data_IF_929308257646
#
_entry.id   IF_929308257646
#
_cell.length_a   1.000
_cell.length_b   1.000
_cell.length_c   1.000
_cell.angle_alpha   90.00
_cell.angle_beta   90.00
_cell.angle_gamma   90.00
#
_symmetry.space_group_name_H-M   'P 1'
#
loop_
_entity.id
_entity.type
_entity.pdbx_description
1 polymer ?
#
# COMPACT_ATOMS: atom_id res chain seq x y z
N UNK A 1 -83.55 3.99 -6.70
CA UNK A 1 -82.27 4.20 -7.56
C UNK A 1 -81.70 3.97 -5.74
N UNK A 2 -80.57 2.91 -6.15
CA UNK A 2 -79.49 2.87 -5.80
C UNK A 2 -78.48 3.28 -5.70
N UNK A 3 -78.23 3.37 -4.27
CA UNK A 3 -76.57 4.28 -4.21
C UNK A 3 -76.19 2.95 -3.69
N UNK A 4 -75.06 2.70 -4.80
CA UNK A 4 -73.91 1.95 -4.85
C UNK A 4 -73.32 2.97 -4.28
N UNK A 5 -72.71 2.80 -3.51
CA UNK A 5 -71.71 3.52 -2.46
C UNK A 5 -70.32 2.65 -2.97
N UNK A 6 -69.41 3.06 -3.04
CA UNK A 6 -68.03 2.74 -3.65
C UNK A 6 -67.28 2.66 -2.27
N UNK A 7 -67.25 1.52 -1.94
CA UNK A 7 -66.09 0.54 -0.99
C UNK A 7 -64.85 1.44 -0.78
N UNK A 8 -64.50 2.38 -0.28
CA UNK A 8 -63.52 3.09 -0.14
C UNK A 8 -62.14 2.01 0.26
N UNK A 9 -61.79 0.67 -0.74
CA UNK A 9 -60.32 0.27 0.03
C UNK A 9 -59.47 1.18 0.16
N UNK A 10 -59.02 1.51 1.31
CA UNK A 10 -58.34 1.72 1.88
C UNK A 10 -56.93 0.97 2.03
N UNK A 11 -56.60 0.67 0.91
CA UNK A 11 -54.98 0.22 1.15
C UNK A 11 -53.72 0.78 1.82
N UNK A 12 -53.85 0.61 3.29
CA UNK A 12 -52.51 0.27 3.74
C UNK A 12 -51.74 -0.38 3.42
N UNK A 13 -51.10 0.88 2.37
CA UNK A 13 -49.30 0.74 2.20
C UNK A 13 -48.77 0.55 3.70
N UNK A 14 -48.95 -0.37 3.80
CA UNK A 14 -47.68 -0.46 5.38
C UNK A 14 -46.04 -0.40 4.46
N UNK A 15 -45.76 0.92 4.44
CA UNK A 15 -44.16 1.08 3.54
C UNK A 15 -43.73 0.67 5.04
N UNK A 16 -43.37 -0.93 4.99
CA UNK A 16 -42.33 -1.30 5.55
C UNK A 16 -41.01 -0.55 5.95
N UNK A 17 -40.45 0.35 6.41
CA UNK A 17 -39.31 1.27 6.45
C UNK A 17 -38.73 0.08 6.22
N UNK A 18 -38.48 -0.18 5.77
CA UNK A 18 -36.64 -1.37 6.42
C UNK A 18 -35.87 -0.49 6.38
N UNK A 19 -36.31 -0.26 7.81
CA UNK A 19 -34.45 0.38 8.66
C UNK A 19 -33.56 -0.52 8.12
N UNK A 20 -33.21 -0.32 7.10
CA UNK A 20 -31.33 -0.29 6.70
C UNK A 20 -30.90 0.06 7.65
N UNK A 21 -30.95 -0.92 8.61
CA UNK A 21 -29.66 -0.91 9.55
C UNK A 21 -28.53 -0.95 8.47
N UNK A 22 -28.09 0.43 8.17
CA UNK A 22 -27.02 0.49 7.85
C UNK A 22 -26.09 0.17 8.68
N UNK A 23 -25.75 -1.27 8.89
CA UNK A 23 -24.48 -1.28 9.60
C UNK A 23 -24.02 -0.73 9.14
N UNK A 24 -23.44 0.33 9.75
CA UNK A 24 -22.03 1.05 9.76
C UNK A 24 -20.55 0.26 9.80
N UNK A 25 -21.30 -0.61 8.93
CA UNK A 25 -19.73 -2.08 9.17
C UNK A 25 -18.58 -1.09 8.80
N UNK A 26 -18.73 -0.01 8.38
CA UNK A 26 -17.17 0.74 9.02
C UNK A 26 -16.71 1.22 9.88
N UNK A 27 -17.65 1.03 10.43
CA UNK A 27 -17.16 1.66 12.45
C UNK A 27 -16.30 0.28 12.68
N UNK A 28 -17.25 -0.44 12.41
CA UNK A 28 -16.95 -1.59 13.26
C UNK A 28 -15.44 -2.53 12.88
N UNK A 29 -14.96 -2.12 11.54
CA UNK A 29 -13.65 -2.87 11.01
C UNK A 29 -13.12 -2.03 12.01
N UNK A 30 -13.10 -1.22 12.71
CA UNK A 30 -11.62 -0.99 13.54
C UNK A 30 -11.96 -1.40 14.55
N UNK A 31 -12.69 -2.26 14.83
CA UNK A 31 -12.53 -2.93 16.21
C UNK A 31 -11.95 -4.33 16.50
N UNK A 32 -11.78 -4.92 15.08
CA UNK A 32 -11.21 -5.97 14.35
C UNK A 32 -9.83 -6.98 15.62
N UNK A 33 -9.00 -6.15 16.28
CA UNK A 33 -8.23 -6.42 16.80
C UNK A 33 -6.90 -6.64 16.45
N UNK A 34 -6.79 -7.43 15.56
CA UNK A 34 -5.44 -7.56 14.60
C UNK A 34 -5.03 -6.40 13.80
N UNK A 35 -4.55 -5.58 14.32
CA UNK A 35 -3.93 -4.00 14.22
C UNK A 35 -2.62 -4.89 13.72
N UNK A 36 -2.37 -4.84 12.59
CA UNK A 36 -1.17 -5.61 12.42
C UNK A 36 -0.36 -4.24 12.13
N UNK A 37 1.46 -4.21 12.14
CA UNK A 37 2.27 -3.30 11.60
C UNK A 37 2.67 -3.13 10.26
N UNK A 38 2.22 -2.15 9.47
CA UNK A 38 2.96 -1.93 8.25
C UNK A 38 4.68 -1.85 8.57
N UNK A 39 5.39 -2.56 6.94
CA UNK A 39 6.48 -2.24 6.89
C UNK A 39 6.98 -1.36 6.97
N UNK A 40 7.94 -0.80 7.43
CA UNK A 40 8.56 0.77 6.62
C UNK A 40 9.85 0.92 6.49
N UNK A 41 9.81 1.57 5.69
CA UNK A 41 11.32 2.01 4.51
C UNK A 41 11.49 3.27 4.72
N UNK A 42 13.31 3.09 5.47
CA UNK A 42 13.92 4.35 5.56
C UNK A 42 15.32 4.49 5.37
N UNK A 43 16.13 5.47 5.46
CA UNK A 43 17.31 5.77 5.66
C UNK A 43 17.72 5.19 3.75
N UNK A 44 17.06 5.66 2.80
CA UNK A 44 17.10 5.58 1.56
C UNK A 44 18.80 6.11 0.97
N UNK A 45 19.35 5.83 0.09
CA UNK A 45 20.44 6.76 -0.33
C UNK A 45 21.01 5.78 -1.72
N UNK A 46 20.60 7.02 -3.07
CA UNK A 46 20.19 8.31 -2.57
C UNK A 46 19.03 8.79 -1.97
N UNK A 47 18.79 9.85 -1.09
CA UNK A 47 17.75 10.18 -0.47
C UNK A 47 16.51 10.20 -1.44
N UNK A 48 15.06 10.18 -1.37
CA UNK A 48 14.30 10.25 -1.63
C UNK A 48 13.60 11.99 -2.29
N UNK A 49 13.14 12.00 -3.27
CA UNK A 49 13.05 13.04 -4.21
C UNK A 49 14.44 13.89 -4.33
N UNK A 50 15.62 13.16 -4.80
CA UNK A 50 17.29 13.76 -4.75
C UNK A 50 17.35 13.51 -6.23
N UNK A 51 18.01 14.58 -6.23
CA UNK A 51 18.60 14.78 -7.58
C UNK A 51 19.95 14.11 -7.59
N UNK A 52 20.54 13.26 -8.72
CA UNK A 52 21.80 13.11 -8.96
C UNK A 52 22.25 12.85 -10.49
N UNK A 53 23.35 12.94 -10.86
CA UNK A 53 23.71 12.60 -11.98
C UNK A 53 23.25 11.88 -12.46
N UNK A 54 23.82 10.06 -12.21
CA UNK A 54 23.66 9.41 -12.50
C UNK A 54 23.12 8.36 -11.09
N UNK A 55 22.40 7.00 -11.58
CA UNK A 55 21.95 6.31 -10.40
C UNK A 55 22.64 4.56 -10.83
N UNK A 56 23.51 4.64 -9.89
CA UNK A 56 24.43 3.04 -10.04
C UNK A 56 24.21 2.30 -8.85
N UNK A 57 23.68 2.94 -8.41
CA UNK A 57 23.37 1.76 -6.58
C UNK A 57 22.24 2.65 -5.61
N UNK A 58 21.21 1.94 -5.50
CA UNK A 58 20.30 1.95 -4.07
C UNK A 58 20.27 1.05 -3.19
N UNK A 59 19.68 2.04 -2.33
CA UNK A 59 20.17 1.16 -0.72
C UNK A 59 18.96 1.92 0.33
N UNK A 60 18.02 0.89 0.78
CA UNK A 60 17.20 1.35 1.84
C UNK A 60 17.29 -0.05 2.73
N UNK A 61 16.71 0.72 3.86
CA UNK A 61 16.84 -0.26 5.22
C UNK A 61 15.10 -0.38 5.32
N UNK A 62 14.49 -1.84 5.44
CA UNK A 62 13.22 -2.41 5.97
C UNK A 62 13.08 -2.83 7.19
N UNK A 63 12.19 -2.21 8.08
CA UNK A 63 11.70 -2.66 9.41
C UNK A 63 12.26 -4.08 9.69
N UNK A 64 12.58 -3.98 10.65
CA UNK A 64 12.94 -5.62 11.30
C UNK A 64 11.03 -6.82 11.15
N UNK A 65 10.27 -6.31 11.39
CA UNK A 65 8.90 -6.54 11.03
C UNK A 65 8.81 -7.27 9.37
N UNK A 66 9.43 -7.06 8.59
CA UNK A 66 9.19 -7.32 6.95
C UNK A 66 9.78 -8.80 7.32
N UNK A 67 8.43 -9.28 6.26
CA UNK A 67 9.12 -10.73 5.98
C UNK A 67 9.39 -10.77 4.83
N UNK A 68 10.44 -10.94 4.75
CA UNK A 68 11.72 -10.93 3.45
C UNK A 68 11.52 -11.77 1.99
N UNK A 69 10.83 -12.50 2.45
CA UNK A 69 10.07 -14.11 1.37
C UNK A 69 9.19 -13.21 0.57
N UNK A 70 8.56 -12.52 1.39
CA UNK A 70 7.77 -11.69 0.09
C UNK A 70 7.69 -10.38 -0.57
N UNK A 71 9.34 -9.70 -0.13
CA UNK A 71 9.70 -8.57 -0.29
C UNK A 71 9.84 -8.43 -1.88
N UNK A 72 9.27 -7.50 -3.02
CA UNK A 72 9.30 -7.36 -4.36
C UNK A 72 9.74 -6.11 -4.17
N UNK A 73 11.20 -5.72 -5.05
CA UNK A 73 12.02 -4.14 -5.20
C UNK A 73 11.29 -4.64 -7.09
N UNK A 74 11.14 -3.41 -7.56
CA UNK A 74 11.05 -2.80 -8.74
C UNK A 74 11.63 -1.57 -9.34
N UNK A 75 12.45 -1.34 -9.85
CA UNK A 75 13.33 -0.35 -10.72
C UNK A 75 12.21 0.02 -12.36
N UNK A 76 11.63 1.14 -12.01
CA UNK A 76 11.15 1.19 -13.48
C UNK A 76 10.09 0.33 -14.07
N UNK A 77 9.48 -0.30 -13.34
CA UNK A 77 8.96 -1.50 -13.22
C UNK A 77 9.42 -3.08 -13.40
N UNK A 78 10.82 -3.01 -13.54
CA UNK A 78 11.14 -4.74 -13.85
C UNK A 78 11.56 -4.24 -12.79
N UNK A 79 11.48 -5.91 -12.28
CA UNK A 79 11.67 -6.50 -11.05
C UNK A 79 13.59 -6.79 -10.62
N UNK A 80 13.81 -6.53 -9.26
CA UNK A 80 15.32 -6.57 -9.06
C UNK A 80 15.62 -7.19 -7.60
N UNK A 81 16.37 -7.89 -7.40
CA UNK A 81 16.68 -8.74 -6.26
C UNK A 81 18.13 -8.03 -5.45
N UNK A 82 17.59 -7.07 -4.62
CA UNK A 82 18.31 -6.39 -3.69
C UNK A 82 19.09 -7.89 -2.81
N UNK A 83 20.67 -7.31 -2.51
CA UNK A 83 21.30 -7.89 -1.63
C UNK A 83 20.92 -7.51 -0.01
N UNK A 84 20.72 -8.18 0.46
CA UNK A 84 19.51 -8.22 2.46
C UNK A 84 20.88 -8.69 3.18
N UNK A 85 20.65 -7.63 3.85
CA UNK A 85 21.86 -7.64 5.09
C UNK A 85 21.24 -7.54 6.21
N UNK A 86 20.88 -8.36 7.08
CA UNK A 86 20.64 -7.72 8.88
C UNK A 86 21.65 -7.67 9.58
N UNK A 87 20.75 -6.33 10.22
CA UNK A 87 21.51 -4.93 11.15
C UNK A 87 21.35 -5.73 12.25
N UNK A 88 22.58 -5.30 13.14
CA UNK A 88 21.91 -5.53 14.82
C UNK A 88 20.84 -5.40 15.19
N UNK A 89 20.16 -4.34 14.49
CA UNK A 89 18.47 -4.13 15.15
C UNK A 89 17.78 -4.77 14.80
N UNK A 90 17.67 -6.06 13.94
CA UNK A 90 17.29 -6.80 13.29
C UNK A 90 16.45 -6.03 12.10
N UNK A 91 16.32 -4.70 11.48
CA UNK A 91 16.43 -4.15 10.51
C UNK A 91 17.09 -4.53 9.31
N UNK A 92 16.89 -4.60 8.29
CA UNK A 92 17.22 -5.37 6.97
C UNK A 92 17.76 -4.24 5.98
N UNK A 93 19.16 -4.10 5.64
CA UNK A 93 19.77 -3.11 4.68
C UNK A 93 19.40 -3.82 3.10
N UNK A 94 18.63 -3.10 2.25
CA UNK A 94 18.48 -3.93 1.09
C UNK A 94 19.56 -3.01 0.20
N UNK A 95 20.03 -3.72 -0.74
CA UNK A 95 21.16 -3.12 -1.75
C UNK A 95 21.01 -3.66 -3.01
N UNK A 96 20.65 -2.71 -3.64
CA UNK A 96 20.97 -2.70 -5.49
C UNK A 96 21.99 -1.72 -5.95
N UNK A 97 22.65 -2.84 -7.04
CA UNK A 97 23.73 -2.36 -7.92
C UNK A 97 22.75 -2.36 -9.22
N UNK A 98 23.23 -1.51 -10.05
CA UNK A 98 22.92 -1.56 -11.49
C UNK A 98 24.10 -1.86 -12.20
N UNK A 99 24.02 -2.93 -13.45
CA UNK A 99 24.71 -3.33 -14.08
C UNK A 99 25.59 -2.32 -15.04
N UNK A 100 24.60 -1.47 -15.50
CA UNK A 100 24.85 0.10 -16.06
C UNK A 100 23.86 0.84 -15.69
N UNK A 101 25.06 1.92 -15.32
CA UNK A 101 24.16 3.04 -14.32
C UNK A 101 23.60 3.66 -15.32
N UNK A 102 22.21 4.47 -14.43
CA UNK A 102 21.14 5.08 -14.69
C UNK A 102 21.39 6.52 -15.16
N UNK A 103 21.49 6.95 -16.67
CA UNK A 103 21.77 7.77 -16.92
C UNK A 103 20.93 8.67 -17.55
N UNK A 104 20.08 8.25 -18.14
CA UNK A 104 19.00 8.89 -19.10
C UNK A 104 17.94 9.63 -18.35
N UNK A 105 18.55 11.02 -18.43
CA UNK A 105 17.64 12.23 -17.44
C UNK A 105 16.12 11.75 -17.50
N UNK A 106 15.53 12.20 -16.24
CA UNK A 106 14.29 12.45 -15.55
C UNK A 106 13.87 11.28 -14.10
N UNK A 107 13.10 11.14 -14.05
CA UNK A 107 12.39 10.42 -12.65
C UNK A 107 12.78 8.47 -12.99
N UNK A 108 13.61 8.22 -12.03
CA UNK A 108 13.49 7.00 -11.74
C UNK A 108 13.06 6.31 -10.88
N UNK A 109 11.62 5.28 -10.72
CA UNK A 109 10.78 5.43 -9.86
C UNK A 109 10.98 3.95 -9.13
N UNK A 110 11.29 3.51 -8.17
CA UNK A 110 11.50 2.42 -6.95
C UNK A 110 10.24 1.94 -6.33
N UNK A 111 10.05 0.77 -6.49
CA UNK A 111 8.60 0.32 -5.72
C UNK A 111 9.45 -0.27 -4.87
N UNK A 112 9.10 -0.83 -3.49
CA UNK A 112 9.21 -1.68 -2.85
C UNK A 112 8.05 -2.30 -2.29
N UNK A 113 7.38 -3.26 -2.02
CA UNK A 113 6.62 -4.06 -1.64
C UNK A 113 6.58 -5.50 -1.14
N UNK A 114 6.27 -5.62 0.46
CA UNK A 114 6.38 -6.93 1.15
C UNK A 114 5.45 -6.50 2.04
N UNK A 115 5.02 -7.85 2.72
CA UNK A 115 4.08 -8.07 3.88
C UNK A 115 5.10 -8.12 5.26
N UNK A 116 4.23 -7.61 6.33
CA UNK A 116 5.06 -7.59 7.78
C UNK A 116 4.87 -9.25 8.08
N UNK A 117 4.90 -9.92 8.82
CA UNK A 117 5.01 -10.99 9.54
C UNK A 117 3.75 -11.12 10.39
N UNK A 118 2.94 -10.08 10.65
CA UNK A 118 1.86 -10.30 11.23
C UNK A 118 0.72 -10.32 9.88
N UNK A 119 1.15 -9.83 8.83
CA UNK A 119 0.13 -9.55 7.46
C UNK A 119 -0.05 -8.73 6.38
N UNK A 120 0.44 -7.48 7.46
CA UNK A 120 -0.07 -6.55 6.66
C UNK A 120 0.90 -5.91 5.16
N UNK A 121 0.31 -5.48 4.32
CA UNK A 121 0.63 -4.89 3.34
C UNK A 121 1.36 -3.29 3.21
N UNK A 122 2.17 -3.21 2.76
CA UNK A 122 3.39 -2.26 2.49
C UNK A 122 3.48 -2.06 0.99
N UNK A 123 3.45 -0.92 0.33
CA UNK A 123 3.68 -0.39 -1.02
C UNK A 123 3.99 0.78 -0.46
N UNK A 124 5.48 1.19 -1.21
CA UNK A 124 6.30 2.57 -0.98
C UNK A 124 6.81 2.83 -2.21
N UNK A 125 6.59 3.62 -2.75
CA UNK A 125 7.31 4.20 -3.99
C UNK A 125 8.19 5.27 -4.24
N UNK A 126 9.47 5.41 -4.28
CA UNK A 126 10.38 6.28 -4.44
C UNK A 126 10.80 6.62 -5.55
N UNK A 127 10.97 8.09 -5.50
CA UNK A 127 11.69 8.56 -7.16
C UNK A 127 12.72 9.14 -6.32
N UNK A 128 13.40 9.33 -7.30
CA UNK A 128 15.22 9.91 -7.53
C UNK A 128 15.23 10.46 -9.18
N UNK A 129 15.34 11.82 -9.45
CA UNK A 129 15.73 12.52 -10.03
C UNK A 129 17.17 12.38 -10.78
N UNK A 130 17.38 11.48 -11.98
CA UNK A 130 18.56 11.73 -12.85
C UNK A 130 18.79 13.10 -13.74
N UNK A 131 19.98 13.82 -13.57
CA UNK A 131 20.21 15.18 -14.47
C UNK A 131 21.52 14.78 -14.92
N UNK A 132 21.82 14.79 -15.96
CA UNK A 132 23.17 14.01 -15.54
C UNK A 132 24.48 15.69 -16.41
#
# INVERSE_FOLDING_TARGET
MKFKTPLLLMVFLNISTASFNSLAYGGGGGGGGSSCSEVTFSEENPARDSVVPSLDKFSIVASKNADLGTLVMKVNGEQVNPIITTKRSGDSQLETSFAAPITTPGKVRITLKAMSKDGCDSLQPIYIEVKP
#
